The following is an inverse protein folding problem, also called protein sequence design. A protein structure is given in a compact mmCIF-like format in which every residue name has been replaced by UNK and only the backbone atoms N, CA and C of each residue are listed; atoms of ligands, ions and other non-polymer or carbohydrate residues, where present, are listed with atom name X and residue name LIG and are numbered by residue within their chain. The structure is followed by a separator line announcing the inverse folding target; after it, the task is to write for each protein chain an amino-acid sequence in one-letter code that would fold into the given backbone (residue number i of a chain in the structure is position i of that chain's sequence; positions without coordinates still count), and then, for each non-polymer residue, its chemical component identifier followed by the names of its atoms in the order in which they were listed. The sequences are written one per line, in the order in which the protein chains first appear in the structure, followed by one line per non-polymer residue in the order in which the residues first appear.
data_IF_576230110720
#
_entry.id   IF_576230110720
#
_cell.length_a   1.000
_cell.length_b   1.000
_cell.length_c   1.000
_cell.angle_alpha   90.00
_cell.angle_beta   90.00
_cell.angle_gamma   90.00
#
_symmetry.space_group_name_H-M   'P 1'
#
loop_
_entity.id
_entity.type
_entity.pdbx_description
1 polymer ?
#
# COMPACT_ATOMS: atom_id res chain seq x y z
N UNK A 1 -50.73 -20.35 20.05
CA UNK A 1 -49.56 -19.41 19.49
C UNK A 1 -48.85 -20.28 18.31
N UNK A 2 -49.34 -20.02 17.56
CA UNK A 2 -48.60 -20.05 16.01
C UNK A 2 -47.91 -19.01 15.48
N UNK A 3 -46.94 -19.77 15.02
CA UNK A 3 -45.80 -19.15 14.27
C UNK A 3 -46.34 -18.51 12.75
N UNK A 4 -46.64 -17.43 12.67
CA UNK A 4 -46.61 -16.61 11.29
C UNK A 4 -45.34 -16.66 10.40
N UNK A 5 -45.22 -17.97 9.90
CA UNK A 5 -43.77 -18.18 9.02
C UNK A 5 -44.34 -16.95 8.09
N UNK A 6 -43.46 -16.05 8.10
CA UNK A 6 -42.91 -15.16 7.23
C UNK A 6 -42.73 -15.38 5.66
N UNK A 7 -43.69 -15.20 4.66
CA UNK A 7 -43.14 -15.92 3.16
C UNK A 7 -42.30 -14.89 2.99
N UNK A 8 -40.97 -14.96 2.71
CA UNK A 8 -39.73 -14.41 1.79
C UNK A 8 -40.41 -14.25 -0.09
N UNK A 9 -41.26 -14.40 -0.26
CA UNK A 9 -41.69 -14.21 -1.68
C UNK A 9 -41.46 -12.90 -1.99
N UNK A 10 -41.14 -11.84 -1.11
CA UNK A 10 -40.88 -10.16 -1.72
C UNK A 10 -39.70 -10.61 -2.75
N UNK A 11 -40.30 -10.75 -3.96
CA UNK A 11 -39.23 -10.62 -5.15
C UNK A 11 -38.26 -9.02 -5.22
N UNK A 12 -37.27 -9.37 -4.76
CA UNK A 12 -36.92 -7.75 -4.37
C UNK A 12 -36.18 -7.91 -5.96
N UNK A 13 -36.56 -6.94 -7.02
CA UNK A 13 -35.55 -6.72 -7.68
C UNK A 13 -34.49 -5.94 -7.43
N UNK A 14 -33.34 -6.70 -7.08
CA UNK A 14 -32.19 -6.48 -7.10
C UNK A 14 -31.45 -5.69 -8.08
N UNK A 15 -32.02 -3.85 -8.38
CA UNK A 15 -31.40 -3.00 -9.34
C UNK A 15 -30.22 -2.71 -8.98
N UNK A 16 -29.10 -4.00 -9.48
CA UNK A 16 -27.96 -3.27 -9.37
C UNK A 16 -27.08 -2.04 -10.60
N UNK A 17 -26.96 -1.00 -10.18
CA UNK A 17 -26.28 -0.12 -10.88
C UNK A 17 -25.31 -0.91 -11.41
N UNK A 18 -25.02 -1.01 -12.70
CA UNK A 18 -23.32 -1.87 -13.00
C UNK A 18 -22.34 -0.77 -13.00
N UNK A 19 -22.76 0.29 -12.55
CA UNK A 19 -21.54 1.16 -12.50
C UNK A 19 -21.21 1.30 -10.96
N UNK A 20 -21.48 0.89 -9.84
CA UNK A 20 -21.23 1.34 -8.20
C UNK A 20 -20.44 -0.66 -8.19
N UNK A 21 -20.33 -1.33 -9.31
CA UNK A 21 -19.56 -2.86 -9.05
C UNK A 21 -18.02 -2.19 -9.13
N UNK A 22 -17.50 -3.19 -8.00
CA UNK A 22 -16.19 -2.66 -7.84
C UNK A 22 -15.54 -3.65 -8.96
N UNK A 23 -15.00 -3.08 -10.20
CA UNK A 23 -14.17 -3.70 -11.32
C UNK A 23 -12.89 -4.14 -11.05
N UNK A 24 -12.34 -5.62 -10.44
CA UNK A 24 -11.67 -6.17 -10.61
C UNK A 24 -10.59 -5.47 -11.92
N UNK A 25 -9.18 -4.85 -11.67
CA UNK A 25 -8.07 -4.36 -12.30
C UNK A 25 -7.11 -5.22 -11.97
N UNK A 26 -6.30 -5.47 -12.89
CA UNK A 26 -4.55 -5.73 -12.51
C UNK A 26 -3.92 -4.45 -12.54
N UNK A 27 -4.24 -3.39 -12.94
CA UNK A 27 -3.18 -2.36 -12.67
C UNK A 27 -4.01 -1.18 -11.88
N UNK A 28 -3.58 -0.75 -11.07
CA UNK A 28 -3.95 0.27 -9.81
C UNK A 28 -2.64 1.57 -9.63
N UNK A 29 -3.58 2.63 -9.45
CA UNK A 29 -3.02 3.93 -9.94
C UNK A 29 -3.17 4.19 -7.89
N UNK A 30 -2.05 4.51 -6.91
CA UNK A 30 -2.47 4.63 -5.75
C UNK A 30 -1.92 6.19 -5.38
N UNK A 31 -2.67 6.97 -4.77
CA UNK A 31 -2.18 7.82 -4.33
C UNK A 31 -1.59 7.74 -2.64
N UNK A 32 -0.74 8.64 -2.84
CA UNK A 32 0.40 8.14 -1.49
C UNK A 32 0.33 9.94 -0.61
N UNK A 33 0.92 9.95 0.32
CA UNK A 33 1.16 11.31 1.26
C UNK A 33 2.13 11.29 1.49
N UNK A 34 2.87 11.96 1.29
CA UNK A 34 5.01 12.26 1.32
C UNK A 34 4.80 12.88 2.90
N UNK A 35 6.22 11.96 3.70
CA UNK A 35 5.96 11.44 4.87
C UNK A 35 7.12 12.41 5.24
N UNK A 36 8.05 12.39 6.91
CA UNK A 36 9.06 12.89 7.23
C UNK A 36 10.69 12.46 6.63
N UNK A 37 10.09 10.87 6.51
CA UNK A 37 11.12 10.09 5.79
C UNK A 37 11.13 10.35 4.34
N UNK A 38 10.53 10.88 3.86
CA UNK A 38 10.43 11.34 1.59
C UNK A 38 11.56 12.70 1.84
N UNK A 39 12.51 12.87 3.04
CA UNK A 39 13.61 14.34 3.39
C UNK A 39 14.48 13.49 2.06
N UNK A 40 14.91 14.64 1.03
CA UNK A 40 16.09 14.77 0.42
C UNK A 40 17.38 14.07 1.41
N UNK A 41 17.49 14.08 2.72
CA UNK A 41 18.51 13.61 3.13
C UNK A 41 18.43 12.06 3.44
N UNK A 42 17.37 10.97 2.76
CA UNK A 42 17.08 9.71 3.12
C UNK A 42 17.36 9.48 2.00
N UNK A 43 16.50 10.01 0.87
CA UNK A 43 16.16 10.01 -0.23
C UNK A 43 16.24 11.16 -1.07
N UNK A 44 17.56 11.28 -2.01
CA UNK A 44 17.06 13.13 -2.73
C UNK A 44 16.41 12.28 -3.78
N UNK A 45 15.80 13.82 -4.46
CA UNK A 45 14.28 14.24 -5.21
C UNK A 45 14.04 13.54 -6.51
N UNK A 46 15.29 13.23 -7.07
CA UNK A 46 15.49 12.55 -8.16
C UNK A 46 15.19 11.10 -7.79
N UNK A 47 15.52 10.21 -7.25
CA UNK A 47 14.76 8.96 -6.56
C UNK A 47 13.58 8.58 -5.98
N UNK A 48 12.96 10.01 -5.51
CA UNK A 48 12.28 9.81 -4.74
C UNK A 48 10.96 10.20 -5.82
N UNK A 49 11.10 10.66 -6.84
CA UNK A 49 10.42 10.74 -8.48
C UNK A 49 10.87 9.20 -9.19
N UNK A 50 11.94 8.48 -9.13
CA UNK A 50 12.18 7.38 -9.69
C UNK A 50 10.88 6.60 -8.84
N UNK A 51 11.19 6.31 -8.09
CA UNK A 51 10.24 5.58 -7.08
C UNK A 51 8.69 5.95 -7.25
N UNK A 52 8.09 7.12 -7.57
CA UNK A 52 6.46 7.54 -7.76
C UNK A 52 6.27 6.85 -9.16
N UNK A 53 6.93 7.43 -9.81
CA UNK A 53 6.65 6.96 -11.07
C UNK A 53 7.23 5.53 -12.08
N UNK A 54 7.31 4.90 -11.07
CA UNK A 54 7.70 3.39 -10.54
C UNK A 54 6.61 2.41 -11.17
N UNK A 55 6.25 1.81 -12.09
CA UNK A 55 5.64 0.66 -12.09
C UNK A 55 6.02 -0.35 -11.52
N UNK A 56 4.96 -0.66 -9.56
CA UNK A 56 5.28 -1.59 -9.00
C UNK A 56 4.66 -3.15 -9.18
N UNK A 57 4.86 -4.27 -8.84
CA UNK A 57 4.77 -5.36 -9.41
C UNK A 57 4.28 -6.26 -7.62
N UNK A 58 3.49 -6.48 -7.62
CA UNK A 58 3.16 -7.42 -6.12
C UNK A 58 3.57 -8.40 -6.59
N UNK A 59 4.41 -8.83 -5.16
CA UNK A 59 5.49 -10.23 -5.12
C UNK A 59 3.96 -11.44 -4.57
N UNK A 60 4.68 -12.52 -4.97
CA UNK A 60 3.85 -13.40 -4.49
C UNK A 60 3.99 -13.83 -2.90
N UNK A 61 4.58 -13.71 -2.39
CA UNK A 61 5.30 -13.81 -0.58
C UNK A 61 4.30 -12.45 0.10
N UNK A 62 3.17 -11.50 -0.69
CA UNK A 62 2.45 -10.11 -0.16
C UNK A 62 1.38 -11.46 0.71
N UNK A 63 1.00 -10.92 1.95
CA UNK A 63 0.13 -11.50 3.01
C UNK A 63 -0.91 -10.33 3.67
N UNK A 64 -1.91 -10.47 4.09
CA UNK A 64 -2.98 -9.68 4.64
C UNK A 64 -2.16 -8.63 5.71
N UNK A 65 -0.75 -9.08 6.55
CA UNK A 65 -0.21 -7.94 7.12
C UNK A 65 0.68 -6.98 6.31
N UNK A 66 1.26 -7.59 5.07
CA UNK A 66 2.19 -6.71 4.34
C UNK A 66 1.94 -7.35 3.13
N UNK A 67 2.30 -5.91 1.88
CA UNK A 67 2.05 -5.98 0.68
C UNK A 67 3.28 -6.10 0.18
N UNK A 68 3.69 -7.05 -0.37
CA UNK A 68 5.55 -6.70 -0.75
C UNK A 68 5.59 -6.49 -2.44
N UNK A 69 5.91 -5.01 -2.84
CA UNK A 69 6.55 -4.63 -3.65
C UNK A 69 8.08 -5.13 -4.64
N UNK A 70 7.96 -5.29 -5.72
CA UNK A 70 8.82 -5.62 -6.51
C UNK A 70 9.55 -4.37 -7.76
N UNK A 71 10.48 -4.14 -7.60
CA UNK A 71 10.83 -2.96 -8.51
C UNK A 71 12.10 -2.44 -8.52
N UNK A 72 12.63 -1.22 -8.72
CA UNK A 72 14.22 -0.91 -9.03
C UNK A 72 14.81 -0.99 -7.57
N UNK A 73 15.62 -0.85 -7.07
CA UNK A 73 16.66 -0.75 -5.93
C UNK A 73 16.22 0.62 -5.86
N UNK A 74 16.03 1.60 -4.21
CA UNK A 74 16.21 3.18 -4.30
C UNK A 74 17.49 2.90 -4.28
N UNK A 75 17.82 4.31 -4.57
CA UNK A 75 19.60 4.64 -3.96
C UNK A 75 19.42 5.52 -2.84
N UNK A 76 20.41 5.50 -1.65
CA UNK A 76 20.05 6.32 -0.28
C UNK A 76 20.92 7.52 -0.90
N UNK A 77 20.80 8.53 0.04
CA UNK A 77 21.65 9.32 -0.34
C UNK A 77 23.04 9.12 0.90
N UNK A 78 22.48 8.40 1.95
CA UNK A 78 23.30 8.19 3.40
C UNK A 78 23.83 7.05 2.92
N UNK A 79 24.81 6.65 3.93
CA UNK A 79 25.83 5.44 3.85
C UNK A 79 25.24 4.32 4.53
N UNK A 80 24.74 4.99 6.07
CA UNK A 80 23.94 3.76 6.43
C UNK A 80 22.94 4.73 7.74
N UNK A 81 22.40 3.49 8.43
CA UNK A 81 21.63 4.32 9.31
C UNK A 81 21.65 4.80 10.70
N UNK A 82 23.14 5.82 10.58
CA UNK A 82 23.91 5.80 12.28
C UNK A 82 23.76 4.80 13.48
N UNK A 83 22.96 5.73 14.55
CA UNK A 83 22.36 4.72 15.99
C UNK A 83 21.30 4.07 15.18
N UNK A 84 20.10 4.07 14.16
CA UNK A 84 19.12 3.22 14.05
C UNK A 84 19.79 2.11 13.57
N UNK A 85 21.10 1.60 12.85
CA UNK A 85 21.87 0.71 12.19
C UNK A 85 22.71 0.46 11.25
N UNK A 86 23.05 -0.44 10.51
CA UNK A 86 24.18 -0.55 9.71
C UNK A 86 23.67 0.16 8.18
N UNK A 87 22.25 -0.16 7.74
CA UNK A 87 21.40 -0.14 6.39
C UNK A 87 21.32 1.39 6.31
N UNK A 88 21.35 1.87 4.69
CA UNK A 88 20.64 2.95 4.62
C UNK A 88 19.08 3.80 5.26
N UNK A 89 18.66 2.24 5.23
CA UNK A 89 16.96 2.50 5.31
C UNK A 89 16.72 2.57 6.91
N UNK A 90 17.33 2.60 7.97
CA UNK A 90 17.37 2.32 9.11
C UNK A 90 16.94 3.44 9.87
N UNK A 91 15.96 3.82 10.70
CA UNK A 91 15.54 4.18 11.34
C UNK A 91 15.14 4.78 12.77
N UNK A 92 15.42 5.13 13.80
CA UNK A 92 15.07 4.80 15.31
C UNK A 92 13.63 4.45 15.17
N UNK A 93 13.67 3.21 16.01
CA UNK A 93 12.16 2.48 15.93
C UNK A 93 11.23 3.87 16.32
N UNK A 94 9.70 3.28 15.62
CA UNK A 94 8.50 4.59 16.02
C UNK A 94 7.40 3.88 15.34
N UNK A 95 6.31 4.45 15.54
CA UNK A 95 5.54 4.15 15.49
C UNK A 95 4.76 4.43 13.72
N UNK A 96 4.43 2.78 13.00
CA UNK A 96 3.98 2.90 11.95
C UNK A 96 2.61 3.01 11.58
N UNK A 97 2.26 4.10 10.81
CA UNK A 97 1.00 4.23 10.52
C UNK A 97 0.19 3.35 9.64
N UNK A 98 -1.01 3.18 9.56
CA UNK A 98 -1.71 2.31 8.76
C UNK A 98 -1.09 2.62 6.69
N UNK A 99 -1.30 1.14 6.05
CA UNK A 99 -0.49 1.65 4.89
C UNK A 99 0.68 2.00 4.65
N UNK A 100 1.33 2.48 5.50
CA UNK A 100 3.05 2.77 5.20
C UNK A 100 3.62 2.07 4.38
N UNK A 101 4.51 2.28 3.61
CA UNK A 101 5.29 2.20 2.27
C UNK A 101 6.44 2.38 3.56
N UNK A 102 7.10 0.69 3.30
CA UNK A 102 8.97 0.23 3.75
C UNK A 102 9.24 -0.14 2.83
N UNK A 103 10.36 0.33 2.76
CA UNK A 103 11.77 0.27 1.50
C UNK A 103 12.57 -0.59 2.55
N UNK A 104 12.74 -2.13 1.79
CA UNK A 104 13.92 -2.99 1.85
C UNK A 104 14.94 -3.20 0.74
N UNK A 105 15.92 -3.32 0.88
CA UNK A 105 17.13 -3.98 0.07
C UNK A 105 17.00 -5.42 0.78
#
# INVERSE_FOLDING_TARGET
MGNKDIDYNDNLEFVILIDIILKFRTNWKIQVLLRPQSNPNYLNNNDLMELLKTKWKVHFLSKRMIIRLVGPRPIWERLDGGEGGSHPNNIHDCGYALAREHLQV
#
